data_IF_490615541859
#
_entry.id   IF_490615541859
#
_cell.length_a   1.000
_cell.length_b   1.000
_cell.length_c   1.000
_cell.angle_alpha   90.00
_cell.angle_beta   90.00
_cell.angle_gamma   90.00
#
_symmetry.space_group_name_H-M   'P 1'
#
loop_
_entity.id
_entity.type
_entity.pdbx_description
1 polymer ?
2 water ?
#
# COMPACT_ATOMS: atom_id res chain seq x y z
N UNK A 6 19.82 -10.02 -21.65
CA UNK A 6 18.83 -9.04 -22.19
C UNK A 6 19.34 -7.62 -22.04
N UNK A 7 18.95 -6.74 -22.97
CA UNK A 7 19.47 -5.38 -22.95
C UNK A 7 18.52 -4.33 -23.51
N UNK A 8 18.97 -3.08 -23.47
CA UNK A 8 18.22 -1.97 -24.04
C UNK A 8 16.83 -1.79 -23.46
N UNK A 9 15.86 -1.46 -24.30
CA UNK A 9 14.49 -1.21 -23.82
C UNK A 9 13.84 -2.45 -23.24
N UNK A 10 14.04 -3.63 -23.79
CA UNK A 10 13.43 -4.84 -23.22
C UNK A 10 13.94 -5.04 -21.80
N UNK A 11 15.22 -4.83 -21.51
CA UNK A 11 15.72 -4.96 -20.13
C UNK A 11 15.08 -3.91 -19.23
N UNK A 12 15.02 -2.64 -19.60
CA UNK A 12 14.41 -1.57 -18.83
C UNK A 12 12.95 -1.88 -18.54
N UNK A 13 12.19 -2.31 -19.51
CA UNK A 13 10.77 -2.63 -19.38
C UNK A 13 10.60 -3.88 -18.49
N UNK A 14 11.44 -4.90 -18.64
CA UNK A 14 11.29 -6.08 -17.77
C UNK A 14 11.60 -5.72 -16.33
N UNK A 15 12.56 -4.86 -16.04
CA UNK A 15 12.84 -4.39 -14.69
C UNK A 15 11.64 -3.65 -14.12
N UNK A 16 11.01 -2.74 -14.85
CA UNK A 16 9.81 -2.03 -14.39
C UNK A 16 8.69 -3.02 -14.14
N UNK A 17 8.47 -3.98 -15.01
CA UNK A 17 7.37 -4.96 -14.80
C UNK A 17 7.62 -5.79 -13.57
N UNK A 18 8.84 -6.24 -13.32
CA UNK A 18 9.06 -7.10 -12.12
C UNK A 18 8.84 -6.23 -10.90
N UNK A 19 9.25 -4.97 -10.86
CA UNK A 19 9.09 -4.11 -9.71
C UNK A 19 7.62 -3.74 -9.52
N UNK A 20 6.89 -3.48 -10.60
CA UNK A 20 5.46 -3.16 -10.45
C UNK A 20 4.74 -4.40 -9.93
N UNK A 21 5.07 -5.60 -10.39
CA UNK A 21 4.38 -6.81 -9.93
C UNK A 21 4.62 -6.98 -8.43
N UNK A 22 5.87 -6.75 -8.01
CA UNK A 22 6.17 -6.93 -6.58
C UNK A 22 5.40 -5.90 -5.76
N UNK A 23 5.26 -4.65 -6.21
CA UNK A 23 4.53 -3.62 -5.50
C UNK A 23 3.04 -3.97 -5.47
N UNK A 24 2.48 -4.48 -6.56
CA UNK A 24 1.04 -4.88 -6.50
C UNK A 24 0.84 -6.03 -5.51
N UNK A 25 1.78 -6.98 -5.45
CA UNK A 25 1.60 -8.07 -4.47
C UNK A 25 1.64 -7.50 -3.06
N UNK A 26 2.60 -6.56 -2.82
CA UNK A 26 2.70 -5.96 -1.49
C UNK A 26 1.43 -5.21 -1.13
N UNK A 27 0.83 -4.46 -2.05
CA UNK A 27 -0.40 -3.73 -1.73
C UNK A 27 -1.50 -4.75 -1.46
N UNK A 28 -1.63 -5.84 -2.19
CA UNK A 28 -2.71 -6.80 -1.88
C UNK A 28 -2.50 -7.46 -0.54
N UNK A 29 -1.29 -7.75 -0.10
CA UNK A 29 -1.03 -8.31 1.22
C UNK A 29 -1.45 -7.26 2.26
N UNK A 30 -1.07 -6.00 2.10
CA UNK A 30 -1.46 -4.95 3.06
C UNK A 30 -2.95 -4.69 3.07
N UNK A 31 -3.68 -4.87 1.98
CA UNK A 31 -5.15 -4.77 2.05
C UNK A 31 -5.71 -5.85 2.97
N UNK A 32 -5.24 -7.06 2.94
CA UNK A 32 -5.70 -8.11 3.83
C UNK A 32 -5.27 -7.82 5.26
N UNK A 33 -4.04 -7.39 5.49
CA UNK A 33 -3.55 -7.07 6.84
C UNK A 33 -4.32 -5.92 7.50
N UNK A 34 -4.74 -4.91 6.75
CA UNK A 34 -5.52 -3.82 7.35
C UNK A 34 -6.90 -4.38 7.67
N UNK A 35 -7.51 -5.20 6.84
CA UNK A 35 -8.84 -5.79 7.13
C UNK A 35 -8.69 -6.66 8.36
N UNK A 36 -7.61 -7.39 8.59
CA UNK A 36 -7.45 -8.20 9.80
C UNK A 36 -7.41 -7.32 11.04
N UNK A 37 -6.67 -6.22 10.96
CA UNK A 37 -6.64 -5.28 12.09
C UNK A 37 -7.96 -4.60 12.31
N UNK A 38 -8.78 -4.34 11.32
CA UNK A 38 -10.11 -3.79 11.50
C UNK A 38 -10.95 -4.77 12.30
N UNK A 39 -10.83 -6.05 11.98
CA UNK A 39 -11.65 -7.07 12.68
C UNK A 39 -11.21 -7.15 14.12
N UNK A 40 -9.91 -7.11 14.39
CA UNK A 40 -9.41 -7.17 15.77
C UNK A 40 -9.88 -5.95 16.57
N UNK A 41 -9.85 -4.77 15.99
CA UNK A 41 -10.22 -3.52 16.66
C UNK A 41 -11.71 -3.55 16.92
N UNK A 42 -12.51 -4.04 15.98
CA UNK A 42 -13.95 -4.15 16.16
C UNK A 42 -14.24 -5.11 17.31
N UNK A 43 -13.49 -6.19 17.45
CA UNK A 43 -13.73 -7.15 18.53
C UNK A 43 -13.47 -6.43 19.86
N UNK A 44 -12.45 -5.61 19.96
CA UNK A 44 -12.09 -4.88 21.18
C UNK A 44 -13.17 -3.86 21.52
N UNK A 45 -13.67 -3.15 20.50
CA UNK A 45 -14.70 -2.15 20.71
C UNK A 45 -15.99 -2.83 21.17
N UNK A 46 -16.36 -3.95 20.56
CA UNK A 46 -17.59 -4.63 20.89
C UNK A 46 -17.53 -5.14 22.34
N UNK A 47 -16.39 -5.67 22.74
CA UNK A 47 -16.26 -6.13 24.13
C UNK A 47 -16.35 -4.99 25.13
N UNK A 48 -15.63 -3.89 24.90
CA UNK A 48 -15.64 -2.74 25.80
C UNK A 48 -17.03 -2.15 25.93
N UNK A 49 -17.84 -2.18 24.88
CA UNK A 49 -19.20 -1.70 24.89
C UNK A 49 -20.18 -2.62 25.62
N UNK B 6 13.86 16.98 -20.83
CA UNK B 6 13.70 15.69 -21.55
C UNK B 6 12.34 15.57 -22.22
N UNK B 7 12.26 14.73 -23.25
CA UNK B 7 11.03 14.51 -24.00
C UNK B 7 10.98 13.10 -24.59
N UNK B 8 9.92 12.76 -25.28
CA UNK B 8 9.83 11.50 -25.99
C UNK B 8 9.86 10.30 -25.05
N UNK B 9 10.55 9.25 -25.45
CA UNK B 9 10.53 8.02 -24.68
C UNK B 9 11.18 8.18 -23.31
N UNK B 10 12.23 8.96 -23.18
CA UNK B 10 12.89 9.15 -21.88
C UNK B 10 11.93 9.86 -20.93
N UNK B 11 11.12 10.78 -21.43
CA UNK B 11 10.18 11.51 -20.58
C UNK B 11 9.12 10.53 -20.08
N UNK B 12 8.60 9.72 -20.98
CA UNK B 12 7.55 8.74 -20.66
C UNK B 12 8.09 7.70 -19.69
N UNK B 13 9.28 7.17 -19.91
CA UNK B 13 9.84 6.16 -19.01
C UNK B 13 10.17 6.78 -17.65
N UNK B 14 10.60 8.02 -17.59
CA UNK B 14 10.84 8.69 -16.30
C UNK B 14 9.54 8.94 -15.57
N UNK B 15 8.45 9.25 -16.25
CA UNK B 15 7.16 9.44 -15.58
C UNK B 15 6.73 8.12 -14.96
N UNK B 16 6.87 7.02 -15.69
CA UNK B 16 6.50 5.69 -15.17
C UNK B 16 7.39 5.34 -13.99
N UNK B 17 8.70 5.56 -14.04
CA UNK B 17 9.60 5.23 -12.94
C UNK B 17 9.29 6.15 -11.74
N UNK B 18 9.00 7.43 -12.00
CA UNK B 18 8.65 8.24 -10.80
C UNK B 18 7.37 7.77 -10.16
N UNK B 19 6.37 7.37 -10.90
CA UNK B 19 5.11 6.92 -10.32
C UNK B 19 5.36 5.60 -9.59
N UNK B 20 6.13 4.69 -10.21
CA UNK B 20 6.43 3.43 -9.49
C UNK B 20 7.20 3.69 -8.22
N UNK B 21 8.17 4.58 -8.21
CA UNK B 21 8.93 4.90 -6.99
C UNK B 21 7.99 5.50 -5.94
N UNK B 22 7.09 6.40 -6.31
CA UNK B 22 6.19 7.00 -5.31
C UNK B 22 5.36 5.91 -4.71
N UNK B 23 4.83 4.97 -5.48
CA UNK B 23 4.00 3.88 -4.94
C UNK B 23 4.83 2.98 -4.02
N UNK B 24 6.10 2.71 -4.39
CA UNK B 24 6.97 1.90 -3.50
C UNK B 24 7.18 2.69 -2.19
N UNK B 25 7.46 4.00 -2.26
CA UNK B 25 7.66 4.74 -0.99
C UNK B 25 6.39 4.66 -0.17
N UNK B 26 5.21 4.81 -0.78
CA UNK B 26 3.98 4.74 0.09
C UNK B 26 3.86 3.38 0.68
N UNK B 27 4.14 2.28 -0.02
CA UNK B 27 4.04 0.95 0.57
C UNK B 27 5.05 0.85 1.69
N UNK B 28 6.28 1.38 1.59
CA UNK B 28 7.21 1.19 2.71
C UNK B 28 6.71 2.02 3.91
N UNK B 29 6.13 3.20 3.76
CA UNK B 29 5.62 3.93 4.93
C UNK B 29 4.44 3.17 5.52
N UNK B 30 3.56 2.61 4.67
CA UNK B 30 2.42 1.83 5.19
C UNK B 30 2.88 0.58 5.93
N UNK B 31 3.92 -0.12 5.51
CA UNK B 31 4.42 -1.31 6.21
C UNK B 31 4.80 -0.89 7.63
N UNK B 32 5.47 0.25 7.82
CA UNK B 32 5.80 0.70 9.19
C UNK B 32 4.54 1.07 9.94
N UNK B 33 3.61 1.78 9.27
CA UNK B 33 2.40 2.15 10.05
C UNK B 33 1.62 0.91 10.43
N UNK B 34 1.54 -0.10 9.61
CA UNK B 34 0.79 -1.33 10.00
C UNK B 34 1.56 -2.05 11.11
N UNK B 35 2.87 -2.10 11.15
CA UNK B 35 3.60 -2.79 12.22
C UNK B 35 3.29 -2.04 13.53
N UNK B 36 3.31 -0.72 13.51
CA UNK B 36 3.02 0.05 14.75
C UNK B 36 1.59 -0.22 15.19
N UNK B 37 0.61 -0.29 14.31
CA UNK B 37 -0.77 -0.57 14.73
C UNK B 37 -0.84 -1.99 15.27
N UNK B 38 -0.24 -2.98 14.62
CA UNK B 38 -0.27 -4.36 15.09
C UNK B 38 0.24 -4.46 16.52
N UNK B 39 1.30 -3.75 16.88
CA UNK B 39 1.85 -3.83 18.24
C UNK B 39 0.84 -3.16 19.19
N UNK B 40 0.25 -2.04 18.82
CA UNK B 40 -0.69 -1.32 19.70
C UNK B 40 -1.92 -2.17 19.91
N UNK B 41 -2.46 -2.83 18.92
CA UNK B 41 -3.63 -3.69 19.02
C UNK B 41 -3.25 -4.90 19.89
N UNK B 42 -2.11 -5.50 19.65
CA UNK B 42 -1.73 -6.67 20.51
C UNK B 42 -1.58 -6.22 21.95
N UNK B 43 -1.08 -5.04 22.26
CA UNK B 43 -0.96 -4.61 23.68
C UNK B 43 -2.36 -4.42 24.27
N UNK B 44 -3.31 -3.93 23.50
CA UNK B 44 -4.68 -3.77 24.00
C UNK B 44 -5.31 -5.12 24.28
N UNK B 45 -5.12 -6.07 23.37
CA UNK B 45 -5.68 -7.42 23.56
C UNK B 45 -5.00 -8.06 24.75
N UNK B 46 -3.69 -7.92 24.95
CA UNK B 46 -3.06 -8.57 26.11
C UNK B 46 -3.53 -7.91 27.40
N UNK B 47 -3.77 -6.62 27.43
CA UNK B 47 -4.26 -5.99 28.66
C UNK B 47 -5.66 -6.50 28.97
N UNK B 48 -6.55 -6.49 28.00
CA UNK B 48 -7.94 -6.92 28.18
C UNK B 48 -8.03 -8.37 28.61
N UNK B 49 -7.16 -9.26 28.21
CA UNK B 49 -7.22 -10.65 28.64
C UNK B 49 -6.55 -10.88 29.99
N UNK C 6 -4.89 1.03 -29.08
CA UNK C 6 -3.41 1.20 -29.03
C UNK C 6 -2.71 -0.09 -29.45
N UNK C 7 -1.38 -0.09 -29.48
CA UNK C 7 -0.62 -1.28 -29.86
C UNK C 7 0.87 -1.03 -29.66
N UNK C 8 1.70 -2.06 -29.73
CA UNK C 8 3.14 -1.93 -29.62
C UNK C 8 3.66 -1.32 -28.33
N UNK C 9 4.67 -0.45 -28.42
CA UNK C 9 5.19 0.23 -27.24
C UNK C 9 4.10 1.04 -26.54
N UNK C 10 3.29 1.75 -27.31
CA UNK C 10 2.18 2.52 -26.74
C UNK C 10 1.25 1.65 -25.92
N UNK C 11 0.85 0.48 -26.40
CA UNK C 11 -0.01 -0.41 -25.62
C UNK C 11 0.71 -0.90 -24.37
N UNK C 12 1.98 -1.23 -24.45
CA UNK C 12 2.78 -1.70 -23.32
C UNK C 12 2.92 -0.61 -22.26
N UNK C 13 3.17 0.64 -22.62
CA UNK C 13 3.25 1.75 -21.68
C UNK C 13 1.86 2.01 -21.08
N UNK C 14 0.82 1.92 -21.90
CA UNK C 14 -0.54 2.19 -21.45
C UNK C 14 -0.99 1.15 -20.43
N UNK C 15 -0.70 -0.11 -20.62
CA UNK C 15 -0.99 -1.14 -19.63
C UNK C 15 -0.26 -0.82 -18.31
N UNK C 16 1.01 -0.44 -18.35
CA UNK C 16 1.76 -0.11 -17.14
C UNK C 16 1.13 1.07 -16.41
N UNK C 17 0.79 2.14 -17.14
CA UNK C 17 0.14 3.31 -16.52
C UNK C 17 -1.21 2.96 -15.91
N UNK C 18 -2.02 2.17 -16.57
CA UNK C 18 -3.32 1.78 -15.99
C UNK C 18 -3.08 1.00 -14.70
N UNK C 19 -2.15 0.06 -14.70
CA UNK C 19 -1.85 -0.71 -13.48
C UNK C 19 -1.30 0.23 -12.40
N UNK C 20 -0.45 1.19 -12.69
CA UNK C 20 0.00 2.15 -11.67
C UNK C 20 -1.19 2.91 -11.10
N UNK C 21 -2.12 3.36 -11.94
CA UNK C 21 -3.27 4.13 -11.46
C UNK C 21 -4.14 3.29 -10.52
N UNK C 22 -4.34 2.03 -10.84
CA UNK C 22 -5.09 1.12 -9.99
C UNK C 22 -4.33 0.91 -8.68
N UNK C 23 -3.02 0.76 -8.74
CA UNK C 23 -2.25 0.57 -7.47
C UNK C 23 -2.31 1.85 -6.68
N UNK C 24 -2.17 3.04 -7.28
CA UNK C 24 -2.31 4.32 -6.57
C UNK C 24 -3.64 4.44 -5.88
N UNK C 25 -4.75 4.06 -6.50
CA UNK C 25 -6.07 4.17 -5.87
C UNK C 25 -6.12 3.22 -4.67
N UNK C 26 -5.54 2.04 -4.82
CA UNK C 26 -5.56 1.09 -3.71
C UNK C 26 -4.69 1.63 -2.56
N UNK C 27 -3.53 2.21 -2.86
CA UNK C 27 -2.68 2.77 -1.80
C UNK C 27 -3.40 3.92 -1.10
N UNK C 28 -4.12 4.79 -1.81
CA UNK C 28 -4.76 5.93 -1.15
C UNK C 28 -5.80 5.38 -0.20
N UNK C 29 -6.56 4.36 -0.60
CA UNK C 29 -7.54 3.79 0.33
C UNK C 29 -6.82 3.15 1.51
N UNK C 30 -5.69 2.49 1.35
CA UNK C 30 -4.97 1.93 2.51
C UNK C 30 -4.52 3.03 3.44
N UNK C 31 -4.06 4.18 2.95
CA UNK C 31 -3.62 5.28 3.82
C UNK C 31 -4.77 5.70 4.73
N UNK C 32 -5.94 5.86 4.16
CA UNK C 32 -7.09 6.31 5.00
C UNK C 32 -7.61 5.14 5.83
N UNK C 33 -7.44 3.89 5.40
CA UNK C 33 -7.84 2.81 6.36
C UNK C 33 -6.92 2.77 7.54
N UNK C 34 -5.63 3.00 7.36
CA UNK C 34 -4.66 3.03 8.43
C UNK C 34 -4.93 4.26 9.34
N UNK C 35 -5.28 5.42 8.77
CA UNK C 35 -5.58 6.57 9.67
C UNK C 35 -6.86 6.35 10.43
N UNK C 36 -7.87 5.73 9.82
CA UNK C 36 -9.12 5.46 10.59
C UNK C 36 -8.80 4.46 11.70
N UNK C 37 -7.95 3.46 11.49
CA UNK C 37 -7.54 2.52 12.53
C UNK C 37 -6.80 3.21 13.65
N UNK C 38 -5.88 4.07 13.27
CA UNK C 38 -5.10 4.85 14.22
C UNK C 38 -6.05 5.61 15.15
N UNK C 39 -7.08 6.23 14.61
CA UNK C 39 -7.99 6.97 15.49
C UNK C 39 -8.78 6.02 16.38
N UNK C 40 -9.19 4.86 15.90
CA UNK C 40 -9.98 3.93 16.73
C UNK C 40 -9.09 3.33 17.82
N UNK C 41 -7.82 3.07 17.50
CA UNK C 41 -6.90 2.48 18.47
C UNK C 41 -6.54 3.51 19.54
N UNK C 42 -6.33 4.76 19.18
CA UNK C 42 -6.05 5.85 20.11
C UNK C 42 -7.25 6.02 21.03
N UNK C 43 -8.46 5.92 20.53
CA UNK C 43 -9.65 6.06 21.37
C UNK C 43 -9.71 4.93 22.40
N UNK C 44 -9.41 3.71 21.98
CA UNK C 44 -9.35 2.58 22.92
C UNK C 44 -8.26 2.82 23.95
N UNK C 45 -7.08 3.27 23.59
CA UNK C 45 -5.98 3.51 24.52
C UNK C 45 -6.40 4.59 25.53
N UNK C 46 -6.94 5.70 25.05
CA UNK C 46 -7.44 6.76 25.92
C UNK C 46 -8.50 6.22 26.87
N UNK C 47 -9.42 5.39 26.42
CA UNK C 47 -10.44 4.82 27.31
C UNK C 47 -9.80 3.95 28.38
N UNK C 48 -8.85 3.09 28.02
CA UNK C 48 -8.28 2.16 29.02
C UNK C 48 -7.45 2.87 30.07
N UNK C 49 -6.90 4.04 29.76
CA UNK C 49 -6.10 4.86 30.64
C UNK C 49 -6.97 5.74 31.53
#
# INVERSE_FOLDING_TARGET
>A
QARQLVSGLVQQQNNILRALEATQHAVQALVWGVKQLQARVLALERYIK
>B
QARQLVSGLVQQQNNILRALEATQHAVQALVWGVKQLQARVLALERYIK
>C
QARQLVSGLVQQQNNILRALEATQHAVQALVWGVKQLQARVLALERYIK
#
